data_IF_144998681613
#
_entry.id   IF_144998681613
#
_cell.length_a   1.000
_cell.length_b   1.000
_cell.length_c   1.000
_cell.angle_alpha   90.00
_cell.angle_beta   90.00
_cell.angle_gamma   90.00
#
_symmetry.space_group_name_H-M   'P 1'
#
loop_
_entity.id
_entity.type
_entity.pdbx_description
1 polymer ?
#
# COMPACT_ATOMS: atom_id res chain seq x y z
N UNK A 1 1.44 -25.19 20.86
CA UNK A 1 0.19 -24.92 20.89
C UNK A 1 0.58 -23.35 20.92
N UNK A 2 0.39 -22.30 19.47
CA UNK A 2 0.77 -21.00 19.59
C UNK A 2 -0.77 -20.16 19.34
N UNK A 3 -1.39 -19.92 20.10
CA UNK A 3 -2.28 -18.69 20.20
C UNK A 3 -2.64 -18.12 18.50
N UNK A 4 -3.41 -17.88 18.06
CA UNK A 4 -3.43 -17.11 16.85
C UNK A 4 -3.55 -15.87 16.91
N UNK A 5 -2.63 -15.03 16.36
CA UNK A 5 -2.22 -13.46 16.46
C UNK A 5 -2.13 -13.66 14.68
N UNK A 6 -3.30 -13.07 14.05
CA UNK A 6 -3.52 -12.78 13.14
C UNK A 6 -2.86 -11.52 12.02
N UNK A 7 -1.48 -11.52 11.95
CA UNK A 7 -0.53 -10.52 11.50
C UNK A 7 -1.21 -10.18 10.37
N UNK A 8 -2.11 -9.50 9.92
CA UNK A 8 -2.50 -8.16 8.56
C UNK A 8 -1.07 -7.73 8.59
N UNK A 9 -0.47 -7.96 7.40
CA UNK A 9 0.49 -6.99 6.66
C UNK A 9 0.49 -5.53 6.78
N UNK A 10 1.21 -4.86 7.53
CA UNK A 10 1.57 -3.01 7.71
C UNK A 10 0.07 -2.48 6.81
N UNK A 11 -0.84 -2.72 7.24
CA UNK A 11 -2.26 -1.62 6.41
C UNK A 11 -2.24 -0.66 7.42
N UNK A 12 -2.22 0.27 6.23
CA UNK A 12 -3.09 1.54 6.96
C UNK A 12 -4.76 1.55 5.83
N UNK A 13 -5.48 1.15 6.00
CA UNK A 13 -6.86 1.64 6.08
C UNK A 13 -7.19 2.87 6.03
N UNK A 14 -7.08 3.68 5.23
CA UNK A 14 -7.75 5.07 5.61
C UNK A 14 -8.87 4.86 4.74
N UNK A 15 -10.14 4.95 4.76
CA UNK A 15 -11.61 4.74 4.56
C UNK A 15 -12.08 6.26 5.19
N UNK A 16 -11.88 7.16 3.62
CA UNK A 16 -12.11 8.76 4.08
C UNK A 16 -13.62 8.77 3.24
N UNK A 17 -14.86 8.62 4.03
CA UNK A 17 -15.88 9.05 3.94
C UNK A 17 -16.45 10.58 3.89
N UNK A 18 -16.64 11.38 2.93
CA UNK A 18 -17.51 12.60 3.59
C UNK A 18 -18.90 12.55 3.14
N UNK A 19 -19.59 12.47 4.37
CA UNK A 19 -21.05 12.83 4.46
C UNK A 19 -21.47 14.20 3.67
N UNK A 20 -21.88 13.90 2.54
CA UNK A 20 -23.32 14.51 1.88
C UNK A 20 -24.39 13.43 0.89
N UNK A 21 -25.67 13.55 1.53
CA UNK A 21 -26.70 12.79 0.81
C UNK A 21 -26.85 12.40 -0.45
N UNK A 22 -26.65 11.37 -1.08
CA UNK A 22 -26.73 10.19 -2.36
C UNK A 22 -25.03 10.42 -3.01
N UNK A 23 -24.66 9.99 -2.56
CA UNK A 23 -23.20 9.97 -3.54
C UNK A 23 -22.75 8.44 -3.32
N UNK A 24 -22.05 7.72 -4.28
CA UNK A 24 -21.34 6.29 -4.51
C UNK A 24 -20.33 6.54 -3.53
N UNK A 25 -19.72 5.89 -2.95
CA UNK A 25 -19.12 6.12 -1.87
C UNK A 25 -17.50 5.52 -2.45
N UNK A 26 -16.86 6.67 -2.70
CA UNK A 26 -15.45 6.17 -3.26
C UNK A 26 -14.59 5.73 -1.66
N UNK A 27 -14.19 4.60 -2.27
CA UNK A 27 -12.86 3.73 -1.34
C UNK A 27 -12.03 3.82 -1.28
N UNK A 28 -11.40 4.57 -0.58
CA UNK A 28 -10.09 4.76 -0.87
C UNK A 28 -9.00 4.10 0.12
N UNK A 29 -7.82 2.81 -0.32
CA UNK A 29 -7.57 1.79 0.49
C UNK A 29 -6.23 2.19 -0.31
N UNK A 30 -4.86 2.02 0.53
CA UNK A 30 -3.23 1.77 0.52
C UNK A 30 -2.95 0.48 1.55
N UNK A 31 -1.81 0.20 0.74
CA UNK A 31 -1.51 -1.15 1.30
C UNK A 31 0.17 -0.66 0.96
N UNK A 32 0.89 -1.59 1.54
CA UNK A 32 2.46 -1.25 2.04
C UNK A 32 2.93 -2.87 2.03
N UNK A 33 4.29 -2.87 1.75
CA UNK A 33 4.78 -4.19 2.21
C UNK A 33 6.30 -3.98 2.04
N UNK A 34 7.27 -4.21 2.98
CA UNK A 34 8.92 -4.64 2.54
C UNK A 34 9.07 -5.87 1.46
N UNK A 35 9.80 -5.31 1.05
CA UNK A 35 10.57 -6.15 -0.27
C UNK A 35 11.15 -7.61 0.11
N UNK A 36 11.51 -7.23 1.12
CA UNK A 36 12.50 -8.61 1.93
C UNK A 36 12.01 -9.02 3.11
N UNK A 37 10.53 -9.13 3.40
CA UNK A 37 9.80 -9.65 3.84
C UNK A 37 9.27 -11.55 3.68
N UNK A 38 10.11 -12.28 4.24
CA UNK A 38 9.53 -13.59 4.21
C UNK A 38 8.57 -14.45 4.48
N UNK A 39 7.76 -14.02 5.51
CA UNK A 39 6.75 -13.89 6.39
C UNK A 39 5.28 -13.85 5.05
N UNK A 40 5.16 -12.70 4.77
CA UNK A 40 4.13 -12.30 4.10
C UNK A 40 4.98 -11.54 2.85
N UNK A 41 5.55 -12.36 1.84
CA UNK A 41 6.00 -11.80 0.72
C UNK A 41 5.51 -10.96 -0.43
N UNK A 42 6.00 -9.68 -0.88
CA UNK A 42 5.07 -8.92 -1.22
C UNK A 42 4.50 -9.33 -2.81
N UNK A 43 5.08 -10.01 -3.24
CA UNK A 43 4.61 -10.94 -4.78
C UNK A 43 3.06 -11.41 -4.20
N UNK A 44 3.13 -12.78 -3.24
CA UNK A 44 1.76 -12.93 -2.82
C UNK A 44 0.73 -11.95 -2.49
N UNK A 45 1.20 -10.70 -1.86
CA UNK A 45 0.13 -9.50 -1.59
C UNK A 45 -0.06 -9.55 -3.25
N UNK A 46 0.76 -8.91 -4.13
CA UNK A 46 0.10 -8.09 -5.15
C UNK A 46 -1.02 -9.76 -6.02
N UNK A 47 -0.41 -10.97 -5.49
CA UNK A 47 -1.10 -11.58 -6.29
C UNK A 47 -2.54 -11.57 -6.24
N UNK A 48 -2.74 -11.33 -4.72
CA UNK A 48 -3.58 -11.61 -4.07
C UNK A 48 -4.58 -9.97 -4.40
N UNK A 49 -4.00 -9.26 -4.33
CA UNK A 49 -4.73 -8.11 -5.25
C UNK A 49 -4.99 -7.58 -6.70
N UNK A 50 -4.59 -8.76 -7.09
CA UNK A 50 -4.69 -8.73 -8.86
C UNK A 50 -5.89 -10.21 -8.73
N UNK A 51 -6.31 -10.57 -8.04
CA UNK A 51 -7.16 -11.57 -7.67
C UNK A 51 -8.66 -11.35 -7.79
N UNK A 52 -8.90 -9.87 -7.24
CA UNK A 52 -9.56 -9.07 -6.96
C UNK A 52 -10.41 -8.32 -8.49
N UNK A 53 -9.80 -8.59 -9.44
CA UNK A 53 -10.06 -8.40 -11.06
C UNK A 53 -10.40 -6.48 -10.72
N UNK A 54 -9.41 -5.70 -9.73
CA UNK A 54 -9.59 -4.50 -10.34
C UNK A 54 -8.56 -4.02 -11.56
N UNK A 55 -9.13 -3.26 -12.47
CA UNK A 55 -8.04 -2.80 -13.37
C UNK A 55 -7.05 -1.72 -12.80
N UNK A 56 -5.97 -2.06 -13.35
CA UNK A 56 -4.63 -1.22 -13.19
C UNK A 56 -4.77 -0.02 -13.95
N UNK A 57 -5.05 0.99 -13.48
CA UNK A 57 -5.30 2.80 -13.28
C UNK A 57 -3.62 3.15 -13.98
N UNK A 58 -2.60 2.25 -12.71
CA UNK A 58 -1.00 3.27 -12.79
C UNK A 58 -0.50 1.73 -12.79
N UNK A 59 0.29 2.11 -13.75
CA UNK A 59 1.25 0.57 -13.61
C UNK A 59 2.40 0.88 -13.10
N UNK A 60 2.68 -0.58 -12.71
CA UNK A 60 4.28 -0.79 -11.79
C UNK A 60 5.64 0.34 -11.99
N UNK A 61 5.92 1.56 -11.27
CA UNK A 61 6.93 1.83 -11.51
C UNK A 61 7.64 2.06 -10.54
N UNK A 62 8.44 2.85 -9.99
CA UNK A 62 10.01 2.93 -9.00
C UNK A 62 9.52 4.37 -8.72
N UNK A 63 9.39 4.24 -7.43
CA UNK A 63 9.11 5.87 -6.37
C UNK A 63 10.34 5.73 -5.74
N UNK A 64 10.71 7.44 -5.76
CA UNK A 64 11.43 8.06 -5.34
C UNK A 64 11.74 8.57 -3.98
N UNK A 65 12.86 8.20 -2.93
CA UNK A 65 13.22 9.01 -1.96
C UNK A 65 14.43 9.62 -1.62
N UNK A 66 15.18 10.94 -1.49
CA UNK A 66 16.26 11.39 -2.02
C UNK A 66 17.21 10.88 -2.91
N UNK A 67 16.68 10.89 -4.08
CA UNK A 67 17.31 10.55 -5.53
C UNK A 67 17.74 9.02 -5.40
N UNK A 68 17.00 8.38 -4.68
CA UNK A 68 17.28 7.04 -4.20
C UNK A 68 15.82 6.07 -4.91
N UNK A 69 15.66 4.87 -5.52
CA UNK A 69 14.77 3.88 -5.91
C UNK A 69 14.45 3.41 -4.13
N UNK A 70 13.27 4.08 -3.45
CA UNK A 70 12.87 4.00 -2.42
C UNK A 70 11.85 2.23 -2.51
N UNK A 71 11.49 2.08 -3.48
CA UNK A 71 10.69 0.86 -4.14
C UNK A 71 9.73 1.34 -5.13
N UNK A 72 8.75 0.49 -5.07
CA UNK A 72 7.45 0.34 -6.22
C UNK A 72 6.05 0.50 -6.12
N UNK A 73 5.29 0.95 -7.26
CA UNK A 73 3.84 1.12 -7.10
C UNK A 73 3.35 0.61 -7.68
N UNK A 74 2.13 0.14 -7.64
CA UNK A 74 1.24 0.46 -8.41
C UNK A 74 0.00 0.99 -8.23
N UNK A 75 -1.16 1.05 -8.42
CA UNK A 75 -2.69 1.76 -8.56
C UNK A 75 -3.82 1.14 -9.08
N UNK A 76 -4.46 0.95 -8.51
CA UNK A 76 -6.00 -0.05 -9.10
C UNK A 76 -7.06 1.14 -8.98
N UNK A 77 -8.08 0.67 -9.93
CA UNK A 77 -9.28 2.06 -10.01
C UNK A 77 -10.28 1.22 -10.09
N UNK A 78 -11.84 1.18 -10.04
CA UNK A 78 -12.78 1.23 -10.60
C UNK A 78 -13.95 2.71 -9.82
N UNK A 79 -15.24 2.30 -10.45
CA UNK A 79 -15.87 2.92 -10.34
C UNK A 79 -16.33 3.69 -8.87
N UNK A 80 -15.98 2.70 -7.55
CA UNK A 80 -16.27 2.68 -6.39
C UNK A 80 -15.14 2.70 -5.67
N UNK A 81 -13.91 2.15 -5.96
CA UNK A 81 -12.88 1.48 -5.62
C UNK A 81 -11.83 1.98 -5.98
N UNK A 82 -10.64 2.53 -5.39
CA UNK A 82 -9.30 3.05 -5.36
C UNK A 82 -8.07 2.41 -4.47
N UNK A 83 -7.18 1.44 -5.08
CA UNK A 83 -6.14 1.12 -4.24
C UNK A 83 -4.86 1.84 -4.50
N UNK A 84 -3.71 1.84 -3.74
CA UNK A 84 -2.33 2.25 -3.92
C UNK A 84 -2.16 1.21 -3.02
N UNK A 85 -0.82 -0.01 -3.90
CA UNK A 85 -0.26 -1.07 -3.62
C UNK A 85 1.42 -0.14 -3.90
N UNK A 86 1.99 -0.02 -2.84
CA UNK A 86 3.67 0.26 -2.63
C UNK A 86 4.45 -0.78 -1.78
N UNK A 87 5.45 -1.32 -2.36
CA UNK A 87 6.78 -1.84 -1.64
C UNK A 87 8.37 -0.88 -0.69
N UNK A 88 8.13 -0.93 0.04
CA UNK A 88 9.81 -0.41 0.44
C UNK A 88 10.91 -1.09 0.40
N UNK A 89 11.91 -0.85 -0.23
CA UNK A 89 13.07 -1.42 -0.75
C UNK A 89 13.78 -1.42 0.51
N UNK A 90 14.26 -3.01 0.41
CA UNK A 90 15.18 -3.58 1.70
C UNK A 90 14.32 -3.76 3.29
N UNK A 91 13.05 -3.44 3.38
CA UNK A 91 12.31 -3.52 4.37
C UNK A 91 11.80 -4.60 4.70
N UNK A 92 11.74 -4.97 5.91
CA UNK A 92 11.30 -6.60 6.01
C UNK A 92 9.65 -6.50 6.68
N UNK A 93 8.75 -7.29 7.35
CA UNK A 93 7.38 -7.43 7.64
C UNK A 93 7.29 -6.16 8.55
N UNK A 94 8.07 -5.43 9.45
CA UNK A 94 8.15 -4.26 10.43
C UNK A 94 8.53 -3.38 9.49
N UNK A 95 8.32 -2.57 8.24
CA UNK A 95 8.66 -1.82 7.21
C UNK A 95 9.39 -0.52 7.83
N UNK A 96 8.50 0.21 9.01
CA UNK A 96 9.10 1.54 9.53
C UNK A 96 10.81 0.98 10.38
N UNK A 97 10.65 -0.13 10.90
CA UNK A 97 11.80 -0.47 11.88
C UNK A 97 13.11 -0.42 10.85
N UNK A 98 13.15 -1.21 9.79
CA UNK A 98 14.12 -1.52 8.74
C UNK A 98 14.23 -0.11 7.91
N UNK A 99 13.23 0.46 7.45
CA UNK A 99 13.22 1.71 6.50
C UNK A 99 12.87 2.69 7.16
N UNK A 100 12.84 3.39 8.26
CA UNK A 100 12.48 4.47 8.97
C UNK A 100 11.56 5.65 8.05
N UNK A 101 13.16 5.88 7.36
CA UNK A 101 12.62 7.33 6.94
C UNK A 101 11.95 7.37 5.43
N UNK A 102 11.91 6.74 4.51
CA UNK A 102 11.20 6.10 3.14
C UNK A 102 9.55 5.43 3.74
N UNK A 103 9.85 4.94 4.96
CA UNK A 103 8.04 4.36 5.58
C UNK A 103 7.46 6.14 6.15
N UNK A 104 7.86 6.86 6.57
CA UNK A 104 7.39 8.00 7.04
C UNK A 104 7.41 8.96 5.39
N UNK A 105 7.72 9.26 5.00
CA UNK A 105 8.01 9.98 3.28
C UNK A 105 6.93 9.30 2.69
N UNK A 106 6.74 8.12 2.64
CA UNK A 106 5.38 7.25 1.73
C UNK A 106 4.44 7.37 2.71
N UNK A 107 4.12 7.27 4.04
CA UNK A 107 2.88 7.90 4.48
C UNK A 107 2.44 9.48 4.87
N UNK A 108 3.44 10.17 4.81
CA UNK A 108 3.38 11.33 4.75
C UNK A 108 2.90 12.08 3.39
N UNK A 109 3.34 11.18 2.50
CA UNK A 109 2.67 11.60 0.61
C UNK A 109 1.24 11.03 0.91
N UNK A 110 0.77 10.17 1.10
CA UNK A 110 -0.64 9.47 0.98
C UNK A 110 -1.07 10.49 1.75
N UNK A 111 -0.87 10.36 2.80
CA UNK A 111 -2.00 11.49 3.71
C UNK A 111 -2.39 12.79 3.10
N UNK A 112 -1.14 13.38 2.80
CA UNK A 112 -1.06 14.72 2.09
C UNK A 112 -1.62 14.78 0.49
N UNK A 113 -1.78 13.58 -0.23
CA UNK A 113 -2.55 13.25 -1.49
C UNK A 113 -1.61 13.79 -2.45
N UNK A 114 0.03 13.64 -2.26
CA UNK A 114 1.12 13.54 -3.13
C UNK A 114 1.25 12.25 -3.45
N UNK A 115 1.81 12.56 -4.86
CA UNK A 115 2.16 11.29 -5.77
C UNK A 115 3.22 10.74 -4.49
N UNK A 116 3.06 9.28 -4.57
CA UNK A 116 4.53 8.14 -3.78
C UNK A 116 5.42 8.66 -4.84
#
# INVERSE_FOLDING_TARGET
>A
MAHQHSCFSCLAIAASARHTETCSLLILTFHFSGDHDISIPWIATLGWIESLGVSVFDAWRAWYHDGQIAGYQVKFMNDHFRLTYVTVKGAGHTAPEYKPKESLAMIDRYLARYPI
#
